data_IF_820622053615
#
_entry.id   IF_820622053615
#
_cell.length_a   1.000
_cell.length_b   1.000
_cell.length_c   1.000
_cell.angle_alpha   90.00
_cell.angle_beta   90.00
_cell.angle_gamma   90.00
#
_symmetry.space_group_name_H-M   'P 1'
#
loop_
_entity.id
_entity.type
_entity.pdbx_description
1 polymer ?
#
# COMPACT_ATOMS: atom_id res chain seq x y z
N UNK A 1 -11.12 15.66 -12.41
CA UNK A 1 -9.42 16.93 -12.48
C UNK A 1 -8.53 16.96 -12.66
N UNK A 2 -7.48 17.27 -13.23
CA UNK A 2 -6.60 17.89 -13.16
C UNK A 2 -5.30 17.46 -12.38
N UNK A 3 -4.69 16.64 -11.98
CA UNK A 3 -3.71 16.82 -10.54
C UNK A 3 -2.08 15.98 -11.11
N UNK A 4 -1.39 16.15 -10.32
CA UNK A 4 -0.14 15.62 -10.90
C UNK A 4 0.41 14.55 -10.36
N UNK A 5 1.67 13.49 -10.86
CA UNK A 5 1.66 12.05 -10.04
C UNK A 5 3.46 12.19 -10.43
N UNK A 6 3.91 11.97 -9.32
CA UNK A 6 5.65 12.11 -9.82
C UNK A 6 6.05 10.21 -9.73
N UNK A 7 6.61 10.11 -10.87
CA UNK A 7 6.94 8.53 -10.89
C UNK A 7 8.16 8.32 -9.71
N UNK A 8 8.08 6.95 -9.22
CA UNK A 8 9.03 6.39 -8.45
C UNK A 8 9.58 4.94 -9.18
N UNK A 9 10.61 4.50 -8.49
CA UNK A 9 11.04 3.43 -8.25
C UNK A 9 12.26 2.72 -7.62
N UNK A 10 11.30 1.16 -6.52
CA UNK A 10 12.35 0.57 -5.79
C UNK A 10 12.87 -0.54 -6.87
N UNK A 11 14.10 -0.87 -6.77
CA UNK A 11 14.83 -1.99 -7.42
C UNK A 11 15.94 -2.60 -6.74
N UNK A 12 16.50 -3.91 -6.58
CA UNK A 12 17.27 -4.42 -6.43
C UNK A 12 18.46 -4.43 -7.17
N UNK A 13 19.76 -4.50 -7.05
CA UNK A 13 21.02 -4.90 -8.17
C UNK A 13 21.12 -6.01 -7.79
N UNK A 14 22.66 -6.42 -9.00
CA UNK A 14 22.93 -7.86 -9.00
C UNK A 14 23.84 -7.85 -7.34
N UNK A 15 24.87 -6.72 -7.15
CA UNK A 15 25.37 -6.85 -5.49
C UNK A 15 24.68 -5.90 -4.62
N UNK A 16 23.41 -5.28 -5.01
CA UNK A 16 22.68 -3.93 -3.96
C UNK A 16 21.46 -5.25 -3.62
N UNK A 17 21.40 -4.37 -2.16
CA UNK A 17 19.73 -4.44 -2.03
C UNK A 17 18.45 -3.88 -2.45
N UNK A 18 17.33 -4.46 -1.59
CA UNK A 18 16.60 -3.48 -2.39
C UNK A 18 16.29 -1.91 -1.97
N UNK A 19 16.84 -1.09 -2.75
CA UNK A 19 16.45 0.65 -2.83
C UNK A 19 15.68 1.69 -3.61
N UNK A 20 15.59 2.60 -3.43
CA UNK A 20 15.09 3.67 -3.86
C UNK A 20 15.75 3.92 -4.90
N UNK A 21 15.79 4.02 -6.44
CA UNK A 21 16.27 4.49 -7.11
C UNK A 21 16.22 5.74 -8.28
N UNK A 22 14.59 6.08 -7.81
CA UNK A 22 13.76 7.29 -8.44
C UNK A 22 12.64 7.78 -7.75
N UNK A 23 12.84 8.61 -7.09
CA UNK A 23 12.12 9.40 -5.47
C UNK A 23 11.55 10.77 -5.80
N UNK A 24 10.09 10.78 -5.97
CA UNK A 24 9.22 12.38 -6.21
C UNK A 24 10.12 13.33 -5.91
N UNK A 25 10.12 14.11 -6.79
CA UNK A 25 11.31 15.59 -6.59
C UNK A 25 10.65 16.27 -5.25
N UNK A 26 9.81 16.19 -4.88
CA UNK A 26 8.56 17.23 -3.84
C UNK A 26 9.00 16.62 -2.87
N UNK A 27 9.32 15.13 -2.40
CA UNK A 27 9.79 14.66 -0.94
C UNK A 27 11.33 14.90 -0.57
N UNK A 28 11.54 15.29 0.35
CA UNK A 28 12.24 15.99 1.34
C UNK A 28 12.94 14.10 2.25
N UNK A 29 12.11 13.28 2.50
CA UNK A 29 12.45 11.89 2.91
C UNK A 29 11.20 10.76 2.22
N UNK A 30 11.99 10.11 1.47
CA UNK A 30 11.41 8.60 1.09
C UNK A 30 11.61 7.23 1.20
N UNK A 31 12.13 7.06 2.76
CA UNK A 31 12.07 5.73 3.17
C UNK A 31 10.53 5.18 3.41
N UNK A 32 9.54 5.65 3.22
CA UNK A 32 8.11 5.39 3.11
C UNK A 32 7.99 4.82 2.10
N UNK A 33 8.54 4.93 1.22
CA UNK A 33 7.87 3.95 -0.50
C UNK A 33 8.67 2.75 0.26
N UNK A 34 9.88 2.23 0.47
CA UNK A 34 10.26 0.76 0.71
C UNK A 34 9.69 0.13 1.41
N UNK A 35 9.30 1.14 2.44
CA UNK A 35 8.01 0.60 3.45
C UNK A 35 6.73 0.38 3.17
N UNK A 36 6.27 0.86 1.96
CA UNK A 36 4.81 0.53 1.02
C UNK A 36 4.92 -0.22 0.52
N UNK A 37 5.80 -0.08 -0.77
CA UNK A 37 5.81 -0.62 -1.77
C UNK A 37 6.46 -1.94 -1.60
N UNK A 38 5.80 -3.02 -1.79
CA UNK A 38 5.78 -4.13 -1.08
C UNK A 38 5.77 -5.07 -2.72
N UNK A 39 6.38 -5.81 -2.57
CA UNK A 39 6.20 -7.43 -3.72
C UNK A 39 4.78 -7.56 -4.24
N UNK A 40 4.23 -7.61 -5.11
CA UNK A 40 2.97 -8.41 -5.42
C UNK A 40 2.68 -9.60 -5.56
N UNK A 41 1.71 -10.42 -4.69
CA UNK A 41 1.21 -11.67 -5.25
C UNK A 41 0.02 -11.82 -6.55
N UNK A 42 0.33 -12.17 -7.41
CA UNK A 42 -0.26 -12.37 -8.91
C UNK A 42 -1.27 -11.28 -9.43
N UNK A 43 -1.27 -9.84 -8.49
CA UNK A 43 -2.00 -9.03 -8.89
C UNK A 43 -1.47 -7.83 -9.80
N UNK A 44 -1.61 -6.76 -10.87
CA UNK A 44 -1.15 -6.29 -11.50
C UNK A 44 -0.63 -5.31 -11.48
N UNK A 45 -1.14 -4.42 -10.19
CA UNK A 45 -0.99 -3.43 -9.61
C UNK A 45 -1.92 -3.49 -7.98
N UNK A 46 -1.01 -2.56 -7.01
CA UNK A 46 -1.45 -2.13 -5.75
C UNK A 46 -1.78 -0.22 -5.34
N UNK A 47 -2.46 -0.14 -5.21
CA UNK A 47 -2.83 1.01 -4.49
C UNK A 47 -2.88 1.48 -3.24
N UNK A 48 -2.19 2.42 -2.36
CA UNK A 48 -2.40 2.37 -0.84
C UNK A 48 -2.31 3.84 -0.55
N UNK A 49 -2.89 4.31 -0.07
CA UNK A 49 -3.00 5.80 1.07
C UNK A 49 -2.05 6.19 2.05
N UNK A 50 -1.03 7.09 1.91
CA UNK A 50 -0.25 7.28 2.14
C UNK A 50 0.18 9.12 3.28
N UNK A 51 0.47 9.63 4.05
CA UNK A 51 0.82 10.82 4.39
C UNK A 51 0.96 11.54 2.80
N UNK A 52 1.35 11.09 2.11
CA UNK A 52 2.12 12.14 1.01
C UNK A 52 1.09 11.79 -0.15
N UNK A 53 0.05 10.92 -0.22
CA UNK A 53 -1.06 10.85 -1.23
C UNK A 53 -1.28 9.15 -1.60
N UNK A 54 -1.96 9.22 -2.82
CA UNK A 54 -1.92 7.87 -3.40
C UNK A 54 -0.84 6.96 -3.86
N UNK A 55 -0.12 5.97 -3.36
CA UNK A 55 0.60 5.67 -3.46
C UNK A 55 0.21 4.12 -4.76
N UNK A 56 0.47 4.09 -6.47
CA UNK A 56 0.21 3.07 -6.97
C UNK A 56 1.40 2.31 -7.43
N UNK A 57 1.38 1.15 -7.43
CA UNK A 57 2.92 0.27 -8.17
C UNK A 57 2.21 -0.69 -8.88
N UNK A 58 3.16 -1.04 -9.46
CA UNK A 58 3.47 -2.41 -10.23
C UNK A 58 4.57 -2.99 -9.89
N UNK A 59 4.42 -4.79 -9.91
CA UNK A 59 5.90 -5.09 -10.10
C UNK A 59 5.93 -5.72 -11.91
N UNK A 60 7.34 -5.53 -12.26
CA UNK A 60 8.26 -5.73 -13.52
C UNK A 60 8.91 -7.12 -12.71
N UNK A 61 8.90 -8.07 -13.90
CA UNK A 61 10.30 -8.79 -13.69
C UNK A 61 11.00 -8.74 -14.32
N UNK A 62 12.53 -8.54 -14.41
CA UNK A 62 13.32 -7.98 -15.13
C UNK A 62 13.67 -8.94 -16.26
N UNK A 63 13.55 -8.75 -17.57
CA UNK A 63 14.26 -9.42 -18.47
C UNK A 63 15.74 -9.52 -18.44
N UNK A 64 15.88 -10.97 -19.78
CA UNK A 64 18.10 -10.89 -19.75
C UNK A 64 18.38 -9.33 -20.73
N UNK A 65 17.54 -8.99 -21.65
CA UNK A 65 18.01 -7.93 -22.23
C UNK A 65 17.61 -6.86 -21.93
N UNK A 66 16.76 -6.68 -20.24
CA UNK A 66 16.53 -5.27 -19.79
C UNK A 66 17.97 -4.91 -18.59
N UNK A 67 18.08 -6.59 -18.46
CA UNK A 67 19.38 -6.66 -17.35
C UNK A 67 20.69 -6.64 -18.31
N UNK A 68 21.09 -6.53 -19.30
CA UNK A 68 22.42 -6.79 -20.28
C UNK A 68 23.27 -8.13 -19.73
N UNK A 69 21.88 -9.50 -19.26
CA UNK A 69 23.26 -10.32 -18.98
C UNK A 69 21.88 -11.46 -18.36
N UNK A 70 22.41 -12.23 -17.42
CA UNK A 70 21.63 -13.02 -16.17
C UNK A 70 20.98 -11.71 -15.67
N UNK A 71 18.83 -12.01 -15.48
CA UNK A 71 18.70 -11.14 -14.47
C UNK A 71 18.41 -11.46 -13.45
N UNK A 72 19.13 -11.91 -12.46
CA UNK A 72 19.77 -12.48 -11.29
C UNK A 72 20.63 -11.71 -10.60
N UNK A 73 20.36 -11.85 -8.88
CA UNK A 73 21.66 -11.16 -8.63
C UNK A 73 22.90 -12.40 -8.38
N UNK A 74 23.79 -11.74 -7.17
CA UNK A 74 24.45 -12.41 -6.89
C UNK A 74 24.37 -13.85 -6.12
N UNK A 75 23.32 -14.03 -5.74
CA UNK A 75 22.87 -15.08 -4.87
C UNK A 75 21.60 -16.18 -5.64
N UNK A 76 21.98 -15.50 -6.87
CA UNK A 76 20.82 -16.49 -7.71
C UNK A 76 19.37 -16.07 -7.59
N UNK A 77 18.54 -14.97 -7.23
CA UNK A 77 17.70 -14.25 -6.64
C UNK A 77 17.35 -13.41 -8.12
N UNK A 78 15.67 -13.75 -8.61
CA UNK A 78 15.37 -13.05 -10.22
C UNK A 78 15.29 -11.08 -9.43
N UNK A 79 15.55 -10.46 -10.59
CA UNK A 79 16.06 -9.15 -10.47
C UNK A 79 14.42 -8.84 -10.98
N UNK A 80 14.12 -7.26 -10.13
CA UNK A 80 12.36 -7.13 -9.49
C UNK A 80 12.86 -5.68 -9.61
N UNK A 81 11.48 -5.23 -10.38
CA UNK A 81 11.41 -3.93 -10.05
C UNK A 81 9.93 -3.28 -9.61
N UNK A 82 9.65 -2.28 -8.45
CA UNK A 82 8.54 -1.98 -8.44
C UNK A 82 8.87 -0.41 -8.71
N UNK A 83 7.85 -0.44 -9.50
CA UNK A 83 7.68 1.03 -9.97
C UNK A 83 6.17 1.50 -9.85
N UNK A 84 5.78 2.87 -9.81
CA UNK A 84 4.93 3.37 -10.13
C UNK A 84 4.77 4.77 -10.05
N UNK A 85 4.00 5.42 -9.65
CA UNK A 85 3.77 6.44 -8.90
C UNK A 85 3.00 7.15 -7.87
N UNK A 86 3.02 8.50 -7.06
CA UNK A 86 2.55 8.68 -6.18
C UNK A 86 2.04 9.84 -6.64
N UNK A 87 0.40 9.88 -6.31
CA UNK A 87 -0.47 11.08 -6.79
C UNK A 87 -0.59 11.79 -5.09
N UNK A 88 -0.27 13.35 -4.77
CA UNK A 88 -0.89 14.28 -3.75
C UNK A 88 -2.44 14.46 -4.12
N UNK A 89 -2.94 14.72 -5.03
CA UNK A 89 -3.83 15.29 -5.21
C UNK A 89 -5.35 14.48 -5.06
N UNK A 90 -5.08 13.50 -4.80
CA UNK A 90 -6.25 12.35 -4.88
C UNK A 90 -6.55 11.07 -5.43
N UNK A 91 -7.42 9.94 -5.49
CA UNK A 91 -7.39 9.03 -6.48
C UNK A 91 -7.59 8.70 -7.82
N UNK A 92 -6.57 8.12 -8.38
CA UNK A 92 -5.97 8.02 -9.76
C UNK A 92 -7.51 7.53 -10.79
N UNK A 93 -7.69 8.25 -12.11
CA UNK A 93 -9.18 7.48 -12.79
C UNK A 93 -8.57 6.27 -13.94
N UNK A 94 -6.98 6.53 -13.89
CA UNK A 94 -6.47 6.14 -14.86
C UNK A 94 -4.93 5.09 -14.38
N UNK A 95 -4.80 4.67 -13.36
CA UNK A 95 -3.95 4.10 -13.10
C UNK A 95 -3.04 3.20 -14.33
N UNK A 96 -3.53 2.33 -15.01
CA UNK A 96 -3.00 0.89 -16.08
C UNK A 96 -2.24 2.70 -17.11
N UNK A 97 -2.96 3.14 -17.59
CA UNK A 97 -1.95 4.01 -18.56
C UNK A 97 -1.10 4.52 -17.46
N UNK A 98 -1.20 4.93 -16.60
CA UNK A 98 -0.12 5.86 -16.17
C UNK A 98 1.30 4.93 -15.74
N UNK A 99 0.46 3.57 -15.28
CA UNK A 99 1.45 2.70 -14.83
C UNK A 99 2.46 2.07 -16.01
N UNK A 100 2.04 2.34 -17.37
CA UNK A 100 2.58 1.99 -18.71
C UNK A 100 3.39 3.02 -19.12
N UNK A 101 2.94 4.00 -18.65
CA UNK A 101 3.77 5.60 -19.13
C UNK A 101 4.95 5.45 -18.01
N UNK A 102 4.80 5.26 -16.52
CA UNK A 102 5.96 5.00 -16.01
C UNK A 102 6.99 4.20 -15.96
N UNK A 103 6.73 3.01 -16.33
CA UNK A 103 7.44 1.68 -17.03
C UNK A 103 8.94 2.19 -17.47
N UNK A 104 9.05 2.42 -18.69
CA UNK A 104 9.50 2.97 -19.70
C UNK A 104 10.47 3.69 -18.98
N UNK A 105 10.33 5.05 -18.28
CA UNK A 105 11.59 5.76 -17.08
C UNK A 105 12.02 4.96 -16.40
N UNK A 106 10.94 4.29 -15.06
CA UNK A 106 11.78 3.30 -14.59
C UNK A 106 12.64 2.53 -14.93
N UNK A 107 12.59 1.83 -16.06
CA UNK A 107 13.69 0.43 -16.93
C UNK A 107 14.40 1.66 -17.25
N UNK A 108 14.90 2.57 -17.86
CA UNK A 108 16.01 3.78 -18.61
C UNK A 108 16.53 3.70 -16.97
N UNK A 109 16.11 3.98 -15.53
CA UNK A 109 16.64 4.60 -14.48
C UNK A 109 17.56 3.15 -14.12
N UNK A 110 16.51 2.09 -13.91
CA UNK A 110 17.45 0.83 -13.50
C UNK A 110 18.65 0.66 -14.75
N UNK A 111 18.83 0.62 -15.41
CA UNK A 111 19.90 0.33 -16.38
C UNK A 111 21.20 1.31 -15.79
N UNK A 112 20.86 2.60 -16.10
CA UNK A 112 21.91 3.02 -15.37
C UNK A 112 22.23 2.98 -14.01
N UNK A 113 21.59 2.68 -13.16
CA UNK A 113 21.64 1.39 -11.96
C UNK A 113 22.83 0.26 -12.35
N UNK A 114 22.27 -0.33 -12.68
CA UNK A 114 22.79 -1.51 -13.55
C UNK A 114 24.16 -1.20 -13.53
N UNK A 115 24.48 -0.51 -14.63
CA UNK A 115 25.81 0.05 -15.27
C UNK A 115 26.73 1.23 -14.26
N UNK A 116 25.90 1.28 -12.99
CA UNK A 116 27.33 1.87 -12.12
C UNK A 116 26.57 1.79 -10.56
N UNK A 117 26.13 0.26 -10.14
CA UNK A 117 25.52 0.10 -9.12
C UNK A 117 26.32 0.55 -7.69
N UNK A 118 27.65 1.00 -7.73
CA UNK A 118 28.04 0.92 -6.36
C UNK A 118 28.06 2.60 -6.19
N UNK A 119 28.14 3.63 -7.60
CA UNK A 119 27.70 4.84 -7.37
C UNK A 119 26.73 5.47 -7.75
N UNK A 120 25.54 4.65 -8.32
CA UNK A 120 24.39 5.18 -8.30
C UNK A 120 23.37 5.93 -7.17
N UNK A 121 23.18 7.16 -7.22
CA UNK A 121 22.67 7.85 -6.18
C UNK A 121 20.98 7.92 -6.88
N UNK A 122 20.12 7.67 -5.82
CA UNK A 122 18.43 8.16 -6.50
C UNK A 122 18.26 9.30 -6.87
N UNK A 123 17.44 9.27 -7.87
CA UNK A 123 17.29 10.57 -9.03
C UNK A 123 15.99 10.67 -8.72
N UNK A 124 15.81 12.20 -8.88
CA UNK A 124 14.93 13.09 -8.52
C UNK A 124 13.71 13.03 -9.68
N UNK A 125 12.50 12.83 -9.51
CA UNK A 125 11.61 12.46 -11.04
C UNK A 125 10.60 13.73 -10.91
N UNK A 126 10.82 14.06 -11.71
CA UNK A 126 9.48 15.10 -12.40
C UNK A 126 8.30 14.69 -12.76
N UNK A 127 7.23 15.70 -12.09
CA UNK A 127 5.68 15.54 -12.18
C UNK A 127 5.08 14.87 -13.27
N UNK A 128 4.39 14.34 -13.76
CA UNK A 128 3.29 14.36 -15.20
C UNK A 128 1.79 14.35 -14.27
N UNK A 129 0.94 14.79 -15.66
CA UNK A 129 -0.51 15.63 -15.04
C UNK A 129 -0.95 14.13 -15.51
N UNK A 130 -2.05 13.79 -14.29
CA UNK A 130 -3.19 12.99 -14.16
C UNK A 130 -3.87 12.98 -13.56
N UNK A 131 -5.27 12.24 -14.65
CA UNK A 131 -6.80 12.80 -14.03
C UNK A 131 -6.73 12.18 -12.59
N UNK A 132 -7.35 13.04 -11.59
CA UNK A 132 -8.29 12.44 -10.21
C UNK A 132 -9.29 12.70 -10.10
N UNK A 133 -9.83 12.06 -9.30
CA UNK A 133 -11.51 11.41 -9.82
C UNK A 133 -11.57 12.81 -8.45
N UNK A 134 -12.74 13.60 -8.81
CA UNK A 134 -13.44 14.42 -8.42
C UNK A 134 -13.68 14.18 -6.93
N UNK A 135 -13.09 14.52 -5.84
CA UNK A 135 -13.62 14.07 -4.39
C UNK A 135 -15.03 15.07 -4.53
N UNK A 136 -16.08 14.47 -4.50
CA UNK A 136 -17.27 14.61 -4.03
C UNK A 136 -17.55 15.85 -2.26
N UNK A 137 -17.67 16.91 -2.81
CA UNK A 137 -17.03 17.26 -1.43
C UNK A 137 -18.70 17.14 -0.45
N UNK A 138 -18.49 16.59 0.83
CA UNK A 138 -19.95 16.27 0.98
C UNK A 138 -20.34 17.55 1.22
N UNK A 139 -21.77 17.64 0.32
CA UNK A 139 -22.52 18.93 1.32
C UNK A 139 -23.14 18.90 2.09
N UNK A 140 -22.13 19.51 3.21
CA UNK A 140 -22.89 19.44 4.29
C UNK A 140 -24.11 20.76 4.21
N UNK A 141 -25.35 20.25 4.63
CA UNK A 141 -26.59 20.67 4.95
C UNK A 141 -26.55 22.51 5.26
N UNK A 142 -26.18 22.66 4.13
CA UNK A 142 -26.51 24.47 4.25
C UNK A 142 -27.57 24.77 5.37
N UNK A 143 -26.84 25.61 5.90
CA UNK A 143 -26.97 26.09 7.42
C UNK A 143 -28.41 25.63 7.47
N UNK A 144 -28.10 24.58 8.82
CA UNK A 144 -29.76 24.59 10.01
C UNK A 144 -29.69 25.87 10.32
N UNK A 145 -30.82 26.29 10.04
CA UNK A 145 -31.00 27.89 10.37
C UNK A 145 -31.02 27.78 12.02
N UNK A 146 -30.76 28.52 12.74
CA UNK A 146 -29.89 28.55 14.29
C UNK A 146 -32.04 28.52 14.91
N UNK A 147 -31.73 27.48 15.50
CA UNK A 147 -33.31 27.61 16.67
C UNK A 147 -33.19 28.93 16.54
N UNK A 148 -34.74 29.47 16.40
CA UNK A 148 -35.06 30.38 16.68
C UNK A 148 -34.64 30.66 18.31
N UNK A 149 -34.37 31.76 18.37
CA UNK A 149 -33.67 32.75 19.84
C UNK A 149 -35.17 32.60 20.76
N UNK A 150 -34.74 31.68 21.89
CA UNK A 150 -35.50 32.02 22.99
C UNK A 150 -35.93 33.38 24.22
N UNK A 151 -36.58 33.78 23.29
CA UNK A 151 -37.24 35.55 24.50
C UNK A 151 -36.14 35.47 25.73
N UNK A 152 -35.59 36.25 25.26
CA UNK A 152 -34.98 37.05 26.95
C UNK A 152 -36.05 37.63 27.88
N UNK A 153 -36.08 37.07 29.15
CA UNK A 153 -36.63 37.42 29.98
C UNK A 153 -35.98 38.86 30.98
N UNK A 154 -36.41 39.44 30.54
CA UNK A 154 -36.03 41.43 31.10
C UNK A 154 -35.31 40.64 32.85
N UNK A 155 -33.70 41.45 33.04
CA UNK A 155 -33.33 41.62 34.41
C UNK A 155 -33.66 41.23 35.73
N UNK A 156 -32.97 40.65 36.34
CA UNK A 156 -33.29 40.70 37.76
C UNK A 156 -31.62 40.57 38.54
N UNK A 157 -31.01 41.61 39.18
CA UNK A 157 -29.76 41.62 39.76
C UNK A 157 -29.96 41.28 41.13
N UNK A 158 -29.02 40.12 41.62
CA UNK A 158 -28.65 39.86 43.32
C UNK A 158 -27.56 39.12 43.08
N UNK A 159 -26.14 39.63 43.45
CA UNK A 159 -25.78 39.42 44.55
C UNK A 159 -24.95 37.71 44.84
N UNK A 160 -23.48 37.89 44.94
CA UNK A 160 -22.47 36.89 46.10
C UNK A 160 -22.48 35.43 45.74
N UNK A 161 -21.26 35.18 45.92
CA UNK A 161 -20.81 34.13 46.57
C UNK A 161 -19.32 33.72 45.95
N UNK A 162 -18.12 33.86 46.60
CA UNK A 162 -16.86 33.15 46.35
C UNK A 162 -17.14 31.78 46.21
N UNK A 163 -16.13 30.90 45.76
CA UNK A 163 -15.35 29.69 46.50
C UNK A 163 -14.57 28.80 45.43
N UNK A 164 -13.42 28.26 45.69
CA UNK A 164 -12.72 27.17 45.73
C UNK A 164 -12.24 26.88 44.35
N UNK A 165 -10.58 26.54 44.08
CA UNK A 165 -10.22 25.52 43.21
C UNK A 165 -10.22 24.19 44.06
N UNK A 166 -10.25 23.04 42.90
CA UNK A 166 -9.69 21.71 43.04
C UNK A 166 -8.98 21.11 41.85
N UNK A 167 -8.08 21.17 42.33
CA UNK A 167 -7.02 20.21 41.19
C UNK A 167 -7.44 18.87 41.57
N UNK A 168 -7.42 17.40 40.66
CA UNK A 168 -7.05 16.23 40.14
C UNK A 168 -7.25 15.47 39.12
N UNK A 169 -6.35 15.17 38.06
CA UNK A 169 -5.13 13.88 38.68
C UNK A 169 -5.39 12.45 38.33
N UNK A 170 -5.70 12.11 36.85
CA UNK A 170 -5.31 11.16 37.09
C UNK A 170 -3.79 10.46 35.89
N UNK A 171 -3.18 9.97 37.01
CA UNK A 171 -2.23 9.07 36.15
C UNK A 171 -2.42 7.91 36.09
N UNK A 172 -2.15 7.33 35.12
CA UNK A 172 -2.34 5.58 34.98
C UNK A 172 -1.03 4.91 34.88
N UNK A 173 -0.59 4.70 36.04
CA UNK A 173 0.63 3.71 35.56
C UNK A 173 0.37 2.63 36.14
N UNK A 174 0.91 1.76 35.11
CA UNK A 174 1.38 -0.02 35.47
C UNK A 174 0.56 -0.89 36.00
N UNK A 175 0.96 -1.80 35.15
CA UNK A 175 1.18 -3.18 35.46
C UNK A 175 1.78 -4.11 34.33
N UNK A 176 3.19 -3.90 34.49
CA UNK A 176 3.68 -4.85 33.84
C UNK A 176 3.99 -6.57 34.45
N UNK A 177 3.47 -7.73 34.23
CA UNK A 177 3.84 -9.04 34.43
C UNK A 177 4.85 -9.44 33.56
N UNK A 178 6.26 -9.46 34.39
CA UNK A 178 7.01 -10.64 33.59
C UNK A 178 7.46 -11.91 34.82
N UNK A 179 6.99 -12.73 34.37
CA UNK A 179 7.87 -13.98 34.28
C UNK A 179 6.94 -15.38 34.52
N UNK A 180 8.04 -16.06 33.90
CA UNK A 180 8.32 -17.68 33.96
C UNK A 180 7.05 -18.78 33.96
N UNK A 181 6.78 -19.42 32.92
CA UNK A 181 6.02 -20.70 33.27
C UNK A 181 6.11 -21.56 31.83
N UNK A 182 7.55 -22.39 32.11
CA UNK A 182 8.14 -23.41 31.23
C UNK A 182 6.94 -24.31 30.29
N UNK A 183 6.26 -24.41 29.24
CA UNK A 183 5.49 -25.43 28.79
C UNK A 183 5.96 -26.23 27.79
N UNK A 184 6.79 -27.30 27.40
CA UNK A 184 7.33 -28.07 26.11
C UNK A 184 6.59 -27.60 24.77
N UNK A 185 7.08 -27.14 23.92
CA UNK A 185 6.79 -27.33 21.96
C UNK A 185 6.78 -28.53 22.04
N UNK A 186 5.13 -28.97 21.78
CA UNK A 186 5.43 -30.19 21.07
C UNK A 186 5.86 -30.38 18.99
N UNK A 187 6.53 -31.17 18.76
CA UNK A 187 7.02 -30.90 17.83
C UNK A 187 5.87 -30.91 16.94
N UNK A 188 6.59 -30.48 15.53
CA UNK A 188 4.98 -30.20 14.21
C UNK A 188 5.67 -31.58 14.00
N UNK A 189 4.03 -31.87 12.88
CA UNK A 189 3.59 -33.00 12.41
C UNK A 189 4.57 -32.93 11.25
N UNK A 190 4.95 -34.22 10.79
CA UNK A 190 5.78 -34.35 9.69
C UNK A 190 4.72 -34.52 8.34
N UNK A 191 5.10 -33.42 7.71
CA UNK A 191 3.89 -34.18 6.20
C UNK A 191 4.72 -34.41 5.40
N UNK A 192 4.26 -36.14 5.21
CA UNK A 192 4.73 -36.62 4.17
C UNK A 192 4.40 -36.15 2.97
N UNK A 193 5.36 -36.78 1.98
CA UNK A 193 5.87 -36.07 0.40
C UNK A 193 4.96 -36.87 -0.43
N UNK A 194 3.25 -36.43 -0.29
CA UNK A 194 2.30 -37.44 -1.42
C UNK A 194 2.43 -37.13 -2.70
N UNK A 195 3.34 -37.92 -3.31
CA UNK A 195 3.19 -38.09 -5.37
C UNK A 195 2.07 -37.93 -5.83
N UNK A 196 1.57 -36.47 -6.18
CA UNK A 196 0.51 -36.23 -7.17
C UNK A 196 0.59 -36.95 -8.39
N UNK A 197 -0.50 -37.34 -8.59
CA UNK A 197 -0.53 -38.64 -10.00
C UNK A 197 -1.57 -37.66 -10.65
N UNK A 198 -1.29 -37.30 -11.08
CA UNK A 198 -2.12 -36.53 -12.63
C UNK A 198 -3.02 -37.20 -13.33
N UNK A 199 -4.46 -37.39 -12.92
CA UNK A 199 -5.18 -37.79 -13.62
C UNK A 199 -5.91 -36.61 -14.71
N UNK A 200 -5.72 -36.17 -15.69
CA UNK A 200 -6.40 -35.12 -16.58
C UNK A 200 -7.74 -36.02 -17.24
N UNK A 201 -8.71 -35.83 -16.55
CA UNK A 201 -10.33 -35.67 -17.45
C UNK A 201 -11.01 -34.65 -17.37
N UNK A 202 -11.29 -33.43 -18.48
CA UNK A 202 -11.77 -32.14 -18.29
C UNK A 202 -13.45 -32.65 -18.42
N UNK A 203 -14.60 -32.62 -17.02
CA UNK A 203 -15.62 -32.32 -16.98
C UNK A 203 -15.57 -31.21 -16.17
N UNK A 204 -16.50 -30.32 -16.35
CA UNK A 204 -17.45 -29.13 -15.86
C UNK A 204 -16.75 -28.98 -14.40
N UNK A 205 -15.46 -27.91 -14.11
CA UNK A 205 -15.24 -27.64 -12.96
C UNK A 205 -16.12 -27.30 -11.67
N UNK A 206 -17.30 -28.21 -10.85
CA UNK A 206 -17.59 -27.17 -9.78
C UNK A 206 -16.89 -27.89 -8.49
N UNK A 207 -16.13 -26.53 -8.05
CA UNK A 207 -15.49 -26.52 -6.95
C UNK A 207 -16.33 -26.92 -5.35
N UNK A 208 -16.31 -27.78 -4.53
CA UNK A 208 -16.99 -27.73 -3.90
C UNK A 208 -15.73 -27.46 -2.29
N UNK A 209 -16.29 -26.87 -1.33
CA UNK A 209 -15.16 -26.35 0.00
C UNK A 209 -16.59 -27.01 1.10
N UNK A 210 -15.82 -27.45 1.70
CA UNK A 210 -16.79 -27.65 3.49
C UNK A 210 -16.19 -26.69 4.91
N UNK A 211 -17.62 -26.07 4.80
CA UNK A 211 -17.96 -24.86 6.27
C UNK A 211 -18.63 -25.27 6.79
N UNK A 212 -17.75 -25.43 8.38
CA UNK A 212 -18.59 -25.80 9.04
C UNK A 212 -19.84 -27.21 9.01
N UNK A 213 -18.57 -27.91 8.61
CA UNK A 213 -19.00 -29.16 8.12
C UNK A 213 -20.56 -29.83 6.94
N UNK A 214 -20.48 -28.25 6.60
CA UNK A 214 -21.22 -28.20 5.38
C UNK A 214 -20.73 -28.14 3.89
N UNK A 215 -21.12 -29.12 2.67
CA UNK A 215 -20.39 -28.78 2.00
C UNK A 215 -21.08 -27.68 0.87
N UNK A 216 -20.35 -26.60 0.23
CA UNK A 216 -21.28 -25.81 -0.16
C UNK A 216 -20.34 -26.35 -1.96
N UNK A 217 -21.00 -25.72 -2.98
CA UNK A 217 -20.88 -26.18 -4.14
C UNK A 217 -20.48 -24.84 -5.36
N UNK A 218 -19.92 -24.46 -5.81
CA UNK A 218 -19.74 -23.72 -6.46
C UNK A 218 -19.87 -24.08 -7.97
N UNK A 219 -20.96 -23.29 -8.98
CA UNK A 219 -20.61 -23.26 -10.04
C UNK A 219 -20.03 -22.10 -10.71
N UNK A 220 -18.98 -22.04 -11.52
CA UNK A 220 -18.27 -21.63 -12.82
C UNK A 220 -19.33 -20.79 -13.87
N UNK A 221 -19.45 -19.28 -13.96
CA UNK A 221 -20.29 -19.26 -15.07
C UNK A 221 -19.58 -19.74 -15.70
N UNK A 222 -20.53 -20.07 -16.83
CA UNK A 222 -19.48 -20.33 -18.02
C UNK A 222 -18.62 -19.21 -19.00
N UNK A 223 -17.94 -19.47 -19.50
CA UNK A 223 -16.81 -18.65 -20.16
C UNK A 223 -17.25 -18.66 -21.84
N UNK A 224 -17.76 -17.69 -22.06
CA UNK A 224 -18.44 -17.51 -23.30
C UNK A 224 -17.02 -17.43 -24.45
N UNK A 225 -16.82 -17.91 -25.36
CA UNK A 225 -15.94 -17.54 -26.03
C UNK A 225 -16.44 -17.12 -27.72
#
# INVERSE_FOLDING_TARGET
MTGRAWPFLIARGRRRGYSALLVPGFLREHGFLEATATPLDEVPSRAAATPHGVLVWAEHAVTTAEAGGEPRDEYGRPLVLLHGFLCPEGDPVAAPAALTRTSALALSVYQRFLADEEGFRAERSEPFAIEVAEVARPRFPSRVSPPAEPARPDRGLVWAGAGVLAAVGVVIAVVGFASAGSDEVPPPPRCTRDVVALTTTPTTGAATCVRDGTTVRYSLPPSDR
#
